data_IF_152284926529
#
_entry.id   IF_152284926529
#
_cell.length_a   1.000
_cell.length_b   1.000
_cell.length_c   1.000
_cell.angle_alpha   90.00
_cell.angle_beta   90.00
_cell.angle_gamma   90.00
#
_symmetry.space_group_name_H-M   'P 1'
#
loop_
_entity.id
_entity.type
_entity.pdbx_description
1 polymer ?
#
# COMPACT_ATOMS: atom_id res chain seq x y z
N UNK A 1 -17.34 -52.23 10.30
CA UNK A 1 -16.95 -50.52 10.84
C UNK A 1 -17.45 -49.28 10.01
N UNK A 2 -18.75 -48.96 10.41
CA UNK A 2 -19.56 -48.33 9.80
C UNK A 2 -19.29 -46.59 9.90
N UNK A 3 -18.85 -46.27 10.75
CA UNK A 3 -18.28 -45.27 11.52
C UNK A 3 -17.31 -44.63 10.47
N UNK A 4 -16.52 -45.12 9.87
CA UNK A 4 -15.69 -45.20 9.18
C UNK A 4 -16.15 -44.92 7.43
N UNK A 5 -16.84 -46.00 7.18
CA UNK A 5 -17.91 -45.56 5.85
C UNK A 5 -18.67 -44.06 6.00
N UNK A 6 -19.28 -43.67 7.20
CA UNK A 6 -20.18 -42.61 7.35
C UNK A 6 -19.48 -41.26 6.78
N UNK A 7 -18.39 -41.36 7.75
CA UNK A 7 -16.83 -40.11 7.81
C UNK A 7 -16.84 -39.69 6.06
N UNK A 8 -16.53 -41.03 5.11
CA UNK A 8 -16.04 -40.52 4.10
C UNK A 8 -16.99 -40.51 3.20
N UNK A 9 -18.14 -41.00 3.70
CA UNK A 9 -19.55 -40.55 2.53
C UNK A 9 -19.92 -38.92 3.08
N UNK A 10 -19.45 -38.93 3.87
CA UNK A 10 -20.31 -37.26 4.44
C UNK A 10 -18.77 -35.83 4.02
N UNK A 11 -17.80 -36.67 4.16
CA UNK A 11 -16.78 -35.15 2.81
C UNK A 11 -16.53 -35.79 2.02
N UNK A 12 -17.35 -36.94 1.19
CA UNK A 12 -17.96 -36.82 -0.06
C UNK A 12 -18.45 -36.07 -1.02
N UNK A 13 -19.63 -35.65 0.37
CA UNK A 13 -20.71 -34.78 -0.24
C UNK A 13 -20.58 -33.59 0.36
N UNK A 14 -19.67 -33.28 1.10
CA UNK A 14 -19.37 -31.93 0.80
C UNK A 14 -18.28 -31.16 -0.10
N UNK A 15 -17.43 -32.23 -0.41
CA UNK A 15 -16.56 -31.67 -1.36
C UNK A 15 -17.94 -31.57 -2.72
N UNK A 16 -18.41 -32.19 -3.00
CA UNK A 16 -19.51 -32.04 -4.21
C UNK A 16 -20.07 -30.77 -4.00
N UNK A 17 -20.64 -30.33 -2.88
CA UNK A 17 -21.30 -29.04 -2.70
C UNK A 17 -20.11 -27.78 -2.86
N UNK A 18 -19.15 -28.07 -2.21
CA UNK A 18 -18.17 -26.85 -2.43
C UNK A 18 -17.56 -26.66 -3.68
N UNK A 19 -17.52 -27.56 -4.61
CA UNK A 19 -16.90 -27.47 -6.16
C UNK A 19 -18.26 -26.15 -6.83
N UNK A 20 -19.01 -26.19 -6.68
CA UNK A 20 -20.29 -25.53 -7.51
C UNK A 20 -20.28 -24.21 -7.49
N UNK A 21 -19.55 -23.08 -6.00
CA UNK A 21 -19.82 -21.67 -6.71
C UNK A 21 -18.57 -21.42 -5.95
N UNK A 22 -18.11 -20.65 -6.91
CA UNK A 22 -16.70 -19.49 -6.78
C UNK A 22 -17.26 -18.37 -5.76
N UNK A 23 -16.79 -18.56 -4.47
CA UNK A 23 -17.77 -17.74 -3.26
C UNK A 23 -16.23 -16.94 -3.43
N UNK A 24 -16.73 -16.04 -2.81
CA UNK A 24 -15.64 -14.56 -2.49
C UNK A 24 -15.67 -14.68 -1.26
N UNK A 25 -16.37 -14.72 -0.51
CA UNK A 25 -15.93 -15.26 0.74
C UNK A 25 -15.31 -16.24 1.34
N UNK A 26 -14.18 -16.21 2.10
CA UNK A 26 -13.63 -17.23 2.77
C UNK A 26 -13.95 -17.80 3.61
N UNK A 27 -14.98 -17.81 4.77
CA UNK A 27 -15.75 -18.65 4.91
C UNK A 27 -16.70 -19.59 4.65
N UNK A 28 -16.68 -19.33 3.11
CA UNK A 28 -17.80 -20.07 2.89
C UNK A 28 -16.82 -20.88 1.81
N UNK A 29 -15.69 -21.04 1.52
CA UNK A 29 -14.56 -21.52 0.67
C UNK A 29 -14.18 -23.27 1.19
N UNK A 30 -13.88 -21.99 2.62
CA UNK A 30 -13.55 -22.92 3.63
C UNK A 30 -14.62 -23.03 4.41
N UNK A 31 -15.00 -24.68 4.70
CA UNK A 31 -16.37 -25.19 5.31
C UNK A 31 -15.49 -25.31 6.96
N UNK A 32 -15.68 -25.55 7.48
CA UNK A 32 -15.06 -24.96 9.34
C UNK A 32 -14.31 -26.00 9.67
N UNK A 33 -14.46 -27.29 9.66
CA UNK A 33 -13.64 -28.60 9.27
C UNK A 33 -13.03 -29.09 8.67
N UNK A 34 -11.72 -28.88 8.45
CA UNK A 34 -10.47 -29.23 7.74
C UNK A 34 -9.80 -30.58 8.82
N UNK A 35 -10.66 -31.76 8.87
CA UNK A 35 -9.32 -32.90 9.88
C UNK A 35 -8.56 -33.07 8.56
N UNK A 36 -7.02 -32.41 9.71
CA UNK A 36 -5.53 -32.84 8.95
C UNK A 36 -4.67 -31.60 9.14
N UNK A 37 -5.61 -30.09 9.36
CA UNK A 37 -4.95 -29.21 9.47
C UNK A 37 -4.69 -29.03 11.16
N UNK A 38 -2.96 -28.30 11.43
CA UNK A 38 -2.99 -27.93 12.81
C UNK A 38 -3.92 -27.03 13.48
N UNK A 39 -4.80 -26.35 13.01
CA UNK A 39 -6.13 -25.46 13.44
C UNK A 39 -7.44 -26.19 13.85
N UNK A 40 -8.09 -25.91 14.35
CA UNK A 40 -9.11 -26.84 14.16
C UNK A 40 -10.52 -25.93 13.57
N UNK A 41 -10.18 -24.66 12.98
CA UNK A 41 -10.89 -24.15 11.77
C UNK A 41 -9.99 -23.38 11.42
N UNK A 42 -9.77 -23.88 9.94
CA UNK A 42 -8.69 -22.81 8.67
C UNK A 42 -9.34 -21.52 8.25
N UNK A 43 -10.29 -21.52 7.95
CA UNK A 43 -11.11 -19.99 7.98
C UNK A 43 -10.87 -18.93 9.37
N UNK A 44 -11.10 -19.17 10.61
CA UNK A 44 -10.35 -18.47 11.91
C UNK A 44 -8.97 -18.57 11.48
N UNK A 45 -8.27 -19.68 11.21
CA UNK A 45 -7.28 -19.04 11.60
C UNK A 45 -6.41 -17.99 10.42
N UNK A 46 -7.00 -17.83 9.07
CA UNK A 46 -6.46 -17.23 7.89
C UNK A 46 -7.19 -15.92 8.81
N UNK A 47 -8.33 -15.56 9.26
CA UNK A 47 -9.44 -14.66 9.70
C UNK A 47 -7.77 -14.00 10.73
N UNK A 48 -7.64 -14.42 11.96
CA UNK A 48 -6.76 -13.86 12.61
C UNK A 48 -5.33 -13.57 12.06
N UNK A 49 -4.61 -14.29 11.34
CA UNK A 49 -3.50 -13.92 10.07
C UNK A 49 -3.81 -12.88 9.90
N UNK A 50 -4.99 -12.66 8.72
CA UNK A 50 -5.08 -11.52 7.49
C UNK A 50 -5.49 -10.28 9.26
N UNK A 51 -5.94 -10.26 10.24
CA UNK A 51 -6.27 -9.37 10.95
C UNK A 51 -4.99 -8.80 11.64
N UNK A 52 -3.97 -9.72 11.49
CA UNK A 52 -2.76 -9.56 12.63
C UNK A 52 -2.08 -8.30 11.35
N UNK A 53 -2.03 -8.85 10.30
CA UNK A 53 -1.47 -8.22 9.20
C UNK A 53 -2.28 -6.31 8.80
N UNK A 54 -3.11 -7.21 8.14
CA UNK A 54 -4.51 -5.17 8.92
C UNK A 54 -3.83 -4.52 9.79
N UNK A 55 -3.70 -4.80 11.09
CA UNK A 55 -3.28 -3.95 11.90
C UNK A 55 -1.81 -3.77 11.95
N UNK A 56 -1.02 -4.63 11.57
CA UNK A 56 0.39 -4.10 11.29
C UNK A 56 0.16 -2.90 10.03
N UNK A 57 -0.24 -3.00 8.94
CA UNK A 57 -0.34 -1.97 7.81
C UNK A 57 -0.89 -0.82 8.36
N UNK A 58 -2.57 -0.89 9.17
CA UNK A 58 -2.54 0.41 9.75
C UNK A 58 -1.76 0.92 10.96
N UNK A 59 -0.92 0.63 11.56
CA UNK A 59 0.04 1.35 12.34
C UNK A 59 1.10 1.74 11.64
N UNK A 60 1.69 0.61 10.47
CA UNK A 60 2.88 1.42 10.04
C UNK A 60 1.96 2.61 8.82
N UNK A 61 1.22 2.64 8.35
CA UNK A 61 0.81 3.86 7.63
C UNK A 61 0.45 5.10 8.57
N UNK A 62 -0.14 4.94 9.88
CA UNK A 62 -0.71 6.04 10.61
C UNK A 62 0.68 6.47 11.48
N UNK A 63 1.82 6.69 10.71
CA UNK A 63 2.89 6.85 11.29
C UNK A 63 3.64 7.75 10.44
N UNK A 64 2.80 7.39 9.03
CA UNK A 64 3.35 8.57 7.69
C UNK A 64 2.38 9.56 7.07
N UNK A 65 1.26 10.04 8.36
CA UNK A 65 0.19 11.13 7.95
C UNK A 65 0.14 11.48 6.89
N UNK A 66 -0.75 10.23 5.88
CA UNK A 66 -1.36 10.32 4.93
C UNK A 66 -2.10 11.76 4.87
N UNK A 67 -2.53 12.44 5.59
CA UNK A 67 -3.77 13.14 5.45
C UNK A 67 -2.95 14.33 4.86
N UNK A 68 -1.71 14.58 5.28
CA UNK A 68 -0.34 16.02 5.29
C UNK A 68 -0.54 16.16 3.10
N UNK A 69 -0.51 14.46 2.62
CA UNK A 69 0.05 14.52 1.59
C UNK A 69 -1.42 14.41 0.68
N UNK A 70 -2.70 13.78 1.30
CA UNK A 70 -3.76 13.64 0.68
C UNK A 70 -4.30 15.61 0.53
N UNK A 71 -4.33 16.17 1.35
CA UNK A 71 -4.42 17.44 0.94
C UNK A 71 -3.45 18.16 -0.13
N UNK A 72 -2.79 17.90 -0.44
CA UNK A 72 -1.57 18.39 -1.57
C UNK A 72 -2.67 18.22 -3.11
N UNK A 73 -3.83 17.43 -3.31
CA UNK A 73 -4.28 16.77 -4.18
C UNK A 73 -6.04 17.92 -4.63
N UNK A 74 -5.67 19.11 -3.60
CA UNK A 74 -7.11 19.95 -3.14
C UNK A 74 -6.52 20.87 -4.09
N UNK A 75 -4.98 21.23 -3.99
CA UNK A 75 -4.01 22.66 -4.64
C UNK A 75 -4.33 22.32 -6.01
N UNK A 76 -5.12 23.61 -6.58
CA UNK A 76 -5.59 23.96 -8.39
C UNK A 76 -4.16 24.37 -8.41
N UNK A 77 -3.55 25.19 -7.51
CA UNK A 77 -2.48 26.13 -8.45
C UNK A 77 -1.42 25.10 -8.17
N UNK A 78 -0.33 24.92 -9.62
CA UNK A 78 0.53 24.42 -9.47
C UNK A 78 1.81 24.80 -8.69
N UNK A 79 2.18 26.23 -8.76
CA UNK A 79 3.12 26.67 -7.75
C UNK A 79 3.03 26.66 -6.52
N UNK A 80 1.31 27.15 -5.91
CA UNK A 80 1.50 26.72 -4.34
C UNK A 80 1.82 24.98 -4.04
N UNK A 81 1.09 24.05 -5.21
CA UNK A 81 1.33 22.08 -5.06
C UNK A 81 3.07 22.26 -4.96
N UNK A 82 3.92 22.74 -5.64
CA UNK A 82 5.04 22.51 -5.98
C UNK A 82 6.08 23.38 -4.51
N UNK A 83 5.57 23.95 -4.35
CA UNK A 83 5.98 25.29 -2.86
C UNK A 83 5.94 23.96 -1.78
N UNK A 84 4.31 24.14 -1.38
CA UNK A 84 3.93 22.88 -0.61
C UNK A 84 4.31 21.70 -0.40
N UNK A 85 4.33 20.67 -1.19
CA UNK A 85 5.22 19.55 -1.80
C UNK A 85 6.26 19.56 -0.91
N UNK A 86 7.36 20.54 -1.59
CA UNK A 86 9.08 20.68 -0.67
C UNK A 86 8.80 20.62 0.35
N UNK A 87 7.70 21.46 0.94
CA UNK A 87 8.09 21.82 2.40
C UNK A 87 7.60 20.66 3.37
N UNK A 88 6.68 19.77 2.59
CA UNK A 88 6.47 18.49 3.53
C UNK A 88 7.05 17.68 3.14
N UNK A 89 7.73 17.58 1.96
CA UNK A 89 9.16 16.37 1.38
C UNK A 89 10.18 16.83 2.62
N UNK A 90 10.51 18.12 2.84
CA UNK A 90 11.64 18.78 4.24
C UNK A 90 11.05 18.06 4.97
N UNK A 91 10.22 18.11 5.87
CA UNK A 91 9.52 17.92 7.37
C UNK A 91 9.67 16.69 7.56
N UNK A 92 9.43 15.77 6.12
CA UNK A 92 9.29 14.49 6.04
C UNK A 92 10.75 13.57 6.04
N UNK A 93 11.65 14.48 5.48
CA UNK A 93 13.47 13.97 5.80
C UNK A 93 13.84 13.93 6.92
N UNK A 94 13.31 15.22 7.78
CA UNK A 94 13.82 15.25 8.92
C UNK A 94 13.54 14.16 9.99
N UNK A 95 12.15 13.97 9.84
CA UNK A 95 11.48 13.21 10.91
C UNK A 95 12.23 11.40 10.32
N UNK A 96 13.02 11.34 9.03
CA UNK A 96 13.10 10.19 9.12
C UNK A 96 15.20 9.98 9.19
N UNK A 97 15.47 11.08 8.88
CA UNK A 97 17.27 10.79 9.11
C UNK A 97 17.87 11.53 10.26
N UNK A 98 18.77 11.19 10.72
CA UNK A 98 19.51 11.36 12.06
C UNK A 98 21.12 11.73 11.40
N UNK A 99 21.65 13.04 12.03
CA UNK A 99 20.69 14.02 12.35
C UNK A 99 19.74 14.79 11.78
N UNK A 100 18.43 15.17 12.21
CA UNK A 100 17.70 15.88 11.34
C UNK A 100 18.00 17.26 10.86
N UNK A 101 18.84 17.82 11.69
CA UNK A 101 19.53 19.06 10.97
C UNK A 101 20.64 19.23 10.83
N UNK A 102 20.53 19.71 9.30
CA UNK A 102 22.09 20.46 8.70
C UNK A 102 22.64 20.19 7.75
N UNK A 103 21.78 19.02 7.28
CA UNK A 103 21.82 19.20 5.47
C UNK A 103 20.99 19.96 4.92
N UNK A 104 21.73 20.07 3.25
CA UNK A 104 20.28 20.68 2.47
C UNK A 104 19.61 19.95 1.81
N UNK A 105 18.49 19.94 1.45
CA UNK A 105 16.88 18.90 0.69
C UNK A 105 17.96 18.31 -0.62
N UNK A 106 18.64 18.80 -1.39
CA UNK A 106 19.07 18.23 -2.03
C UNK A 106 20.30 16.50 -1.34
N UNK A 107 20.34 16.98 -0.47
CA UNK A 107 21.58 15.90 0.04
C UNK A 107 20.67 14.95 0.91
N UNK A 108 19.76 15.57 1.78
CA UNK A 108 18.46 15.07 2.62
C UNK A 108 17.29 13.67 1.07
N UNK A 109 17.26 14.46 0.15
CA UNK A 109 16.17 13.63 -0.69
C UNK A 109 17.67 12.26 -1.21
N UNK A 110 18.70 12.28 -1.36
CA UNK A 110 19.55 11.30 -1.81
C UNK A 110 19.56 10.06 -0.83
N UNK A 111 19.59 10.58 0.66
CA UNK A 111 19.52 9.78 2.07
C UNK A 111 17.97 8.68 1.63
N UNK A 112 17.15 9.32 1.24
CA UNK A 112 16.18 8.55 1.22
C UNK A 112 16.49 7.02 0.06
N UNK A 113 17.19 7.10 -0.65
CA UNK A 113 16.89 5.49 -0.88
C UNK A 113 16.05 5.32 -2.35
N UNK A 114 15.90 6.42 -2.43
CA UNK A 114 14.31 6.10 -3.67
C UNK A 114 14.80 5.40 -5.00
N UNK A 115 13.76 4.86 -5.58
CA UNK A 115 14.47 4.72 -6.79
C UNK A 115 15.29 5.91 -7.62
N UNK A 116 15.96 5.77 -8.76
CA UNK A 116 17.00 6.49 -9.57
C UNK A 116 15.95 7.73 -10.34
N UNK A 117 14.92 7.54 -10.79
CA UNK A 117 14.30 8.39 -11.88
C UNK A 117 13.26 9.04 -10.96
N UNK A 118 12.99 8.81 -9.88
CA UNK A 118 12.20 9.45 -8.55
C UNK A 118 13.10 11.06 -7.93
N UNK A 119 14.28 9.95 -7.52
CA UNK A 119 15.14 10.74 -7.25
C UNK A 119 15.87 12.13 -7.94
N UNK A 120 16.13 11.54 -9.26
CA UNK A 120 16.43 12.32 -10.07
C UNK A 120 15.09 13.64 -10.51
N UNK A 121 14.01 12.99 -10.66
CA UNK A 121 13.07 14.06 -10.74
C UNK A 121 12.68 15.30 -9.63
N UNK A 122 13.29 14.86 -8.61
CA UNK A 122 13.00 15.59 -7.32
C UNK A 122 14.04 16.24 -7.37
N UNK A 123 15.24 15.58 -7.41
CA UNK A 123 16.32 16.79 -7.64
C UNK A 123 15.91 17.94 -8.93
N UNK A 124 15.63 17.78 -10.28
CA UNK A 124 15.34 18.96 -10.91
C UNK A 124 14.28 19.72 -10.94
N UNK A 125 13.11 18.87 -10.00
CA UNK A 125 11.77 19.95 -9.45
C UNK A 125 12.08 21.19 -8.54
N UNK A 126 13.52 20.59 -7.72
CA UNK A 126 13.75 21.25 -6.72
C UNK A 126 14.93 22.67 -6.95
N UNK A 127 15.04 22.93 -8.60
CA UNK A 127 15.94 23.31 -9.02
C UNK A 127 15.02 24.00 -9.89
N UNK A 128 13.63 23.61 -10.61
CA UNK A 128 12.11 24.73 -11.17
C UNK A 128 11.89 25.40 -10.02
N UNK A 129 11.90 24.44 -8.60
CA UNK A 129 11.13 25.57 -7.34
C UNK A 129 12.00 26.92 -7.48
N UNK A 130 13.34 26.12 -7.07
CA UNK A 130 14.12 27.92 -6.39
C UNK A 130 13.96 29.02 -7.60
N UNK A 131 14.43 28.34 -8.84
CA UNK A 131 13.76 29.32 -9.74
C UNK A 131 12.69 30.19 -9.79
N UNK A 132 11.56 29.36 -9.56
CA UNK A 132 10.23 29.95 -9.76
C UNK A 132 10.02 30.45 -8.63
N UNK A 133 10.71 30.48 -7.13
CA UNK A 133 10.73 31.62 -6.19
C UNK A 133 11.91 32.62 -6.23
N UNK A 134 13.04 33.07 -7.08
CA UNK A 134 14.14 33.77 -6.95
C UNK A 134 14.31 34.18 -7.71
N UNK A 135 13.70 33.95 -9.03
CA UNK A 135 13.54 34.58 -10.46
C UNK A 135 12.56 34.84 -11.40
N UNK A 136 12.13 35.21 -12.30
CA UNK A 136 10.82 35.24 -13.14
C UNK A 136 10.51 34.73 -13.82
N UNK A 137 10.38 33.02 -13.24
CA UNK A 137 10.54 32.20 -14.28
C UNK A 137 9.00 31.40 -14.16
N UNK A 138 8.45 31.13 -15.04
CA UNK A 138 7.02 30.86 -15.27
C UNK A 138 7.22 29.89 -15.60
N UNK A 139 6.15 28.75 -14.60
CA UNK A 139 5.93 27.10 -14.67
C UNK A 139 5.19 26.65 -16.14
N UNK A 140 5.91 26.41 -17.20
CA UNK A 140 5.60 25.42 -18.39
C UNK A 140 5.14 24.72 -18.37
N UNK A 141 3.81 24.52 -19.03
CA UNK A 141 2.96 23.34 -19.06
C UNK A 141 3.39 21.61 -18.62
N UNK A 142 4.36 21.67 -19.60
CA UNK A 142 5.10 20.54 -19.35
C UNK A 142 6.08 20.41 -17.47
N UNK A 143 5.90 21.90 -16.80
CA UNK A 143 6.78 21.83 -15.64
C UNK A 143 5.66 21.18 -14.88
N UNK A 144 4.21 21.82 -14.96
CA UNK A 144 2.75 21.21 -13.79
C UNK A 144 2.82 20.21 -14.32
N UNK A 145 2.89 19.29 -15.37
CA UNK A 145 2.07 17.66 -15.71
C UNK A 145 3.20 17.00 -14.48
N UNK A 146 5.12 17.44 -14.71
CA UNK A 146 5.78 17.02 -14.15
C UNK A 146 5.63 16.63 -12.64
N UNK A 147 5.41 17.81 -12.21
CA UNK A 147 4.82 18.37 -10.53
C UNK A 147 4.06 17.45 -9.91
N UNK A 148 2.77 17.50 -11.01
CA UNK A 148 1.51 16.37 -10.38
C UNK A 148 2.28 15.32 -10.46
N UNK A 149 2.90 14.53 -11.82
CA UNK A 149 2.77 13.32 -11.69
C UNK A 149 4.61 12.78 -10.48
N UNK A 150 5.22 13.66 -10.16
CA UNK A 150 6.38 13.14 -8.85
C UNK A 150 5.44 13.80 -7.44
N UNK A 151 4.65 14.18 -7.70
CA UNK A 151 3.66 14.36 -6.43
C UNK A 151 2.79 12.82 -6.36
N UNK A 152 2.15 12.48 -7.16
CA UNK A 152 1.73 10.97 -6.90
C UNK A 152 2.66 10.32 -7.21
N UNK A 153 3.99 9.78 -7.42
CA UNK A 153 4.93 8.85 -7.84
C UNK A 153 5.22 8.95 -6.18
N UNK A 154 6.23 10.03 -6.29
CA UNK A 154 6.30 9.96 -4.12
C UNK A 154 5.64 9.33 -3.53
N UNK A 155 4.29 9.91 -3.35
CA UNK A 155 3.03 9.66 -2.24
C UNK A 155 3.12 8.14 -2.56
N UNK A 156 2.83 7.57 -3.92
CA UNK A 156 2.53 6.05 -3.55
C UNK A 156 4.02 5.12 -3.60
N UNK A 157 5.60 5.94 -3.88
CA UNK A 157 6.40 5.50 -3.32
C UNK A 157 6.30 5.25 -1.66
N UNK A 158 6.20 6.13 -1.28
CA UNK A 158 5.91 6.06 0.07
C UNK A 158 4.99 4.72 1.02
N UNK A 159 3.68 4.78 0.56
CA UNK A 159 3.28 4.03 0.64
C UNK A 159 3.45 2.17 0.33
N UNK A 160 4.49 2.35 -0.54
CA UNK A 160 4.68 1.26 -0.76
C UNK A 160 6.16 0.74 -0.09
N UNK A 161 7.00 1.93 0.36
CA UNK A 161 7.96 1.15 1.16
C UNK A 161 7.78 0.82 2.74
N UNK A 162 6.12 1.53 3.41
CA UNK A 162 5.82 0.59 4.52
C UNK A 162 4.79 -0.35 4.49
N UNK A 163 4.22 -0.64 3.20
CA UNK A 163 3.27 -1.74 3.03
C UNK A 163 4.48 -3.05 2.69
N UNK A 164 5.22 -2.68 2.04
CA UNK A 164 6.13 -3.91 1.22
C UNK A 164 6.82 -4.50 1.95
N UNK A 165 7.46 -4.23 2.94
CA UNK A 165 7.79 -5.09 4.05
C UNK A 165 6.79 -6.02 4.95
N UNK A 166 6.17 -5.68 4.83
CA UNK A 166 5.02 -6.48 5.97
C UNK A 166 3.91 -7.52 4.79
N UNK A 167 4.01 -7.31 3.55
CA UNK A 167 3.70 -8.22 2.36
C UNK A 167 4.28 -8.94 1.82
N UNK A 168 5.83 -9.29 2.44
CA UNK A 168 6.61 -9.99 1.00
C UNK A 168 6.42 -11.15 1.52
N UNK A 169 6.25 -11.91 0.74
CA UNK A 169 6.03 -13.17 0.51
C UNK A 169 6.86 -14.60 1.10
N UNK A 170 8.35 -14.16 0.95
CA UNK A 170 8.99 -15.36 1.49
C UNK A 170 8.73 -14.83 3.39
N UNK A 171 8.28 -13.69 4.09
CA UNK A 171 8.40 -13.39 5.25
C UNK A 171 6.75 -14.22 5.51
N UNK A 172 5.81 -13.79 4.55
CA UNK A 172 4.30 -14.84 4.66
C UNK A 172 4.42 -15.79 4.92
N UNK A 173 5.09 -16.48 4.20
CA UNK A 173 5.38 -18.20 4.27
C UNK A 173 6.14 -18.29 5.26
N UNK A 174 7.46 -17.66 6.05
CA UNK A 174 8.16 -18.02 7.38
C UNK A 174 7.06 -17.78 8.24
N UNK A 175 6.24 -16.93 8.73
CA UNK A 175 5.79 -16.23 9.61
C UNK A 175 4.01 -17.18 9.27
N UNK A 176 3.72 -17.42 8.84
CA UNK A 176 1.95 -17.66 7.97
C UNK A 176 2.44 -19.02 7.69
N UNK A 177 3.10 -20.20 7.98
CA UNK A 177 3.31 -21.59 6.93
C UNK A 177 2.29 -22.83 6.33
N UNK A 178 1.09 -22.30 6.79
CA UNK A 178 -0.18 -22.33 6.59
C UNK A 178 -1.14 -21.65 6.00
N UNK A 179 -0.92 -20.25 5.81
CA UNK A 179 -1.67 -19.77 5.28
C UNK A 179 -2.10 -19.74 3.25
N UNK A 180 -3.01 -19.97 3.10
CA UNK A 180 -3.00 -19.98 1.49
C UNK A 180 -2.56 -18.44 1.20
N UNK A 181 -1.56 -18.30 0.80
CA UNK A 181 -1.09 -16.79 0.16
C UNK A 181 -2.28 -15.94 -0.67
N UNK A 182 -2.68 -16.97 -1.62
CA UNK A 182 -3.67 -16.13 -2.66
C UNK A 182 -5.14 -15.35 -1.63
N UNK A 183 -5.35 -16.16 -1.07
CA UNK A 183 -6.66 -15.97 -0.17
C UNK A 183 -5.88 -14.68 0.53
N UNK A 184 -4.54 -14.92 0.97
CA UNK A 184 -4.50 -13.78 2.15
C UNK A 184 -3.96 -12.98 1.53
N UNK A 185 -3.41 -12.59 -0.08
CA UNK A 185 -3.03 -11.53 -0.87
C UNK A 185 -4.75 -10.84 -0.88
N UNK A 186 -5.57 -11.65 -1.47
CA UNK A 186 -6.64 -10.69 -1.27
C UNK A 186 -7.54 -10.21 -0.24
N UNK A 187 -7.41 -10.61 1.04
CA UNK A 187 -8.10 -9.79 2.41
C UNK A 187 -6.75 -8.55 2.45
N UNK A 188 -5.59 -8.69 1.91
CA UNK A 188 -4.86 -7.37 2.31
C UNK A 188 -5.36 -6.35 1.33
N UNK A 189 -5.44 -7.07 0.03
CA UNK A 189 -5.86 -5.92 -1.39
C UNK A 189 -7.11 -5.24 -1.08
N UNK A 190 -8.07 -5.80 -0.66
CA UNK A 190 -9.32 -5.70 0.07
C UNK A 190 -9.34 -4.65 0.79
N UNK A 191 -8.55 -4.58 1.88
CA UNK A 191 -8.67 -3.97 3.18
C UNK A 191 -7.49 -2.79 2.98
N UNK A 192 -6.13 -2.80 2.51
CA UNK A 192 -5.69 -1.27 1.74
C UNK A 192 -6.47 -0.78 0.67
N UNK A 193 -7.21 -1.38 -0.08
CA UNK A 193 -8.12 -0.74 -1.15
C UNK A 193 -8.96 0.56 -0.33
N UNK A 194 -9.74 -0.76 0.63
CA UNK A 194 -10.69 0.19 1.82
C UNK A 194 -10.25 1.32 2.61
N UNK A 195 -8.79 0.79 3.11
CA UNK A 195 -8.09 1.96 3.82
C UNK A 195 -7.81 3.31 3.30
N UNK A 196 -7.19 3.09 1.99
CA UNK A 196 -6.44 4.28 1.29
C UNK A 196 -7.38 5.25 0.84
N UNK A 197 -8.78 4.25 0.33
CA UNK A 197 -9.93 4.95 -0.47
C UNK A 197 -11.12 6.07 0.40
N UNK A 198 -10.71 5.40 1.88
CA UNK A 198 -11.22 6.27 3.52
C UNK A 198 -10.53 7.54 3.32
N UNK A 199 -8.88 7.79 3.09
CA UNK A 199 -8.07 8.65 3.16
C UNK A 199 -8.16 9.55 1.96
N UNK A 200 -8.19 8.60 0.77
CA UNK A 200 -8.00 9.60 -0.52
C UNK A 200 -9.63 9.86 -1.09
N UNK A 201 -10.77 10.45 -0.44
CA UNK A 201 -12.01 10.37 -0.47
C UNK A 201 -12.36 11.66 -1.78
N UNK A 202 -11.80 12.65 -1.98
CA UNK A 202 -12.04 13.44 -2.97
C UNK A 202 -12.19 13.25 -4.60
N UNK A 203 -12.73 12.50 -5.08
CA UNK A 203 -13.04 12.00 -6.09
C UNK A 203 -12.23 12.69 -7.69
N UNK A 204 -10.81 13.34 -7.20
CA UNK A 204 -10.12 13.59 -9.00
C UNK A 204 -9.28 12.16 -9.53
N UNK A 205 -9.02 12.35 -10.43
CA UNK A 205 -8.25 11.71 -11.20
C UNK A 205 -7.40 10.45 -10.32
N UNK A 206 -6.62 11.51 -9.73
CA UNK A 206 -5.62 10.20 -8.94
C UNK A 206 -6.32 9.33 -8.50
N UNK A 207 -7.42 9.06 -8.20
CA UNK A 207 -8.43 7.59 -7.46
C UNK A 207 -7.69 6.64 -8.54
N UNK A 208 -8.16 6.83 -9.66
CA UNK A 208 -7.67 5.52 -10.84
C UNK A 208 -5.91 5.44 -10.37
N UNK A 209 -5.16 5.93 -10.34
CA UNK A 209 -3.67 5.62 -9.93
C UNK A 209 -3.42 5.04 -8.38
N UNK A 210 -4.49 5.23 -7.44
CA UNK A 210 -4.27 4.48 -6.35
C UNK A 210 -4.80 3.02 -6.39
N UNK A 211 -5.92 2.80 -7.29
CA UNK A 211 -6.48 1.92 -7.20
C UNK A 211 -5.72 0.89 -8.59
N UNK A 212 -4.92 1.58 -9.46
CA UNK A 212 -3.97 1.03 -10.55
C UNK A 212 -2.44 0.41 -9.48
N UNK A 213 -2.14 1.36 -8.65
CA UNK A 213 -1.29 1.43 -7.80
C UNK A 213 -1.34 -0.01 -6.69
N UNK A 214 -2.70 -0.28 -6.46
CA UNK A 214 -3.24 -1.67 -5.19
C UNK A 214 -3.22 -2.80 -6.09
N UNK A 215 -3.29 -2.46 -7.24
CA UNK A 215 -3.21 -3.89 -8.63
C UNK A 215 -1.63 -4.29 -8.92
N UNK A 216 -0.63 -3.28 -8.57
CA UNK A 216 0.58 -3.35 -8.86
C UNK A 216 1.31 -3.84 -7.14
N UNK A 217 0.59 -3.91 -6.17
CA UNK A 217 1.11 -4.16 -4.48
C UNK A 217 1.62 -5.53 -4.49
N UNK A 218 0.53 -6.64 -5.68
CA UNK A 218 0.23 -7.96 -5.06
C UNK A 218 0.36 -8.62 -6.03
N UNK A 219 0.77 -8.15 -7.24
CA UNK A 219 1.70 -8.69 -8.35
C UNK A 219 2.66 -8.82 -8.27
N UNK A 220 3.51 -10.23 -7.53
CA UNK A 220 5.06 -10.61 -7.19
C UNK A 220 4.81 -11.97 -6.65
#
# INVERSE_FOLDING_TARGET
>A
NYVMKFVKEIVKKEKIQSQTVISRDIKEKYNSYYFGFPFEDYSQYITEVAEKIKRNIENSLKKLDLTVWESMYEIDDTFKLLVRFYANLENYCDSQLSPPNGKDLPTKIKLLNLSPNLEFTLLELNEVRIQTIHSAYELSDNDKDRINEVVINFTLNLIKKHIKPLIEEKKLKTNYMYADLRDLYSEIKVFISGYLTKIFINGKSNHNQIRTFLETLTVN
#
